data_IF_086935203871
#
_entry.id   IF_086935203871
#
_cell.length_a   1.000
_cell.length_b   1.000
_cell.length_c   1.000
_cell.angle_alpha   90.00
_cell.angle_beta   90.00
_cell.angle_gamma   90.00
#
_symmetry.space_group_name_H-M   'P 1'
#
loop_
_entity.id
_entity.type
_entity.pdbx_description
1 polymer ?
#
# COMPACT_ATOMS: atom_id res chain seq x y z
N UNK A 1 21.62 -0.80 -17.04
CA UNK A 1 22.13 -0.22 -15.47
C UNK A 1 21.31 0.90 -15.25
N UNK A 2 21.23 2.10 -15.73
CA UNK A 2 20.87 3.61 -14.85
C UNK A 2 19.12 3.52 -15.68
N UNK A 3 19.05 3.33 -16.30
CA UNK A 3 17.70 3.00 -16.57
C UNK A 3 16.71 2.25 -15.89
N UNK A 4 17.37 1.11 -15.59
CA UNK A 4 16.69 0.29 -15.00
C UNK A 4 16.58 0.84 -12.78
N UNK A 5 17.87 1.52 -12.58
CA UNK A 5 17.27 2.25 -11.39
C UNK A 5 16.51 3.69 -11.90
N UNK A 6 16.23 4.30 -12.65
CA UNK A 6 15.26 4.91 -12.71
C UNK A 6 13.63 4.93 -12.81
N UNK A 7 13.60 3.69 -13.33
CA UNK A 7 12.22 2.37 -12.99
C UNK A 7 11.87 2.27 -12.01
N UNK A 8 12.79 2.12 -11.28
CA UNK A 8 12.94 1.62 -9.70
C UNK A 8 12.43 2.80 -8.95
N UNK A 9 13.41 3.63 -8.87
CA UNK A 9 12.72 5.30 -8.54
C UNK A 9 11.75 5.65 -8.30
N UNK A 10 11.13 5.72 -9.64
CA UNK A 10 9.71 6.07 -10.13
C UNK A 10 8.31 4.87 -9.66
N UNK A 11 8.65 3.66 -9.28
CA UNK A 11 8.15 3.22 -8.78
C UNK A 11 7.59 2.86 -7.29
N UNK A 12 8.81 3.48 -6.63
CA UNK A 12 9.00 3.40 -5.19
C UNK A 12 8.62 4.84 -5.31
N UNK A 13 8.37 5.74 -5.55
CA UNK A 13 7.82 7.15 -5.79
C UNK A 13 6.49 7.20 -5.70
N UNK A 14 6.07 6.86 -7.05
CA UNK A 14 4.36 6.50 -7.23
C UNK A 14 3.45 5.56 -6.43
N UNK A 15 4.32 4.68 -5.55
CA UNK A 15 3.90 3.77 -4.71
C UNK A 15 3.98 4.29 -3.05
N UNK A 16 4.98 5.49 -2.84
CA UNK A 16 4.97 5.94 -1.31
C UNK A 16 4.05 7.12 -1.32
N UNK A 17 3.28 7.70 -2.76
CA UNK A 17 2.50 8.50 -3.03
C UNK A 17 1.29 8.42 -2.90
N UNK A 18 1.31 7.05 -3.31
CA UNK A 18 -0.42 5.84 -2.57
C UNK A 18 -0.91 5.61 -1.46
N UNK A 19 0.65 5.09 -1.20
CA UNK A 19 0.41 5.04 0.33
C UNK A 19 0.06 6.14 1.48
N UNK A 20 0.87 7.56 0.89
CA UNK A 20 0.53 8.48 1.94
C UNK A 20 -0.98 9.34 1.53
N UNK A 21 -1.47 9.11 0.22
CA UNK A 21 -2.99 9.25 -0.33
C UNK A 21 -4.22 8.45 0.79
N UNK A 22 -3.59 7.04 1.51
CA UNK A 22 -4.19 6.69 1.66
C UNK A 22 -4.50 6.17 3.10
N UNK A 23 -2.93 6.95 4.16
CA UNK A 23 -2.35 6.75 5.58
C UNK A 23 -3.42 8.32 5.97
N UNK A 24 -4.18 8.56 6.10
CA UNK A 24 -5.43 10.05 6.14
C UNK A 24 -5.03 10.44 7.83
N UNK A 25 -4.84 9.57 8.41
CA UNK A 25 -3.85 9.94 9.67
C UNK A 25 -2.44 10.18 9.97
N UNK A 26 -2.07 10.20 9.16
CA UNK A 26 -0.18 10.27 8.50
C UNK A 26 0.59 9.43 10.04
N UNK A 27 0.00 8.32 10.39
CA UNK A 27 0.58 7.64 11.68
C UNK A 27 1.28 6.21 11.12
N UNK A 28 1.60 6.57 10.00
CA UNK A 28 2.85 5.63 8.88
C UNK A 28 1.87 4.25 8.69
N UNK A 29 1.14 3.78 9.01
CA UNK A 29 0.11 2.78 8.71
C UNK A 29 -0.99 2.73 8.07
N UNK A 30 -1.76 2.13 7.30
CA UNK A 30 -2.82 1.76 7.01
C UNK A 30 -3.37 0.90 7.50
N UNK A 31 -4.46 1.42 7.99
CA UNK A 31 -5.69 0.65 9.04
C UNK A 31 -6.43 0.16 7.91
N UNK A 32 -7.77 -0.77 8.40
CA UNK A 32 -8.45 -1.43 7.46
C UNK A 32 -9.67 -0.43 6.69
N UNK A 33 -9.83 0.47 7.97
CA UNK A 33 -10.77 1.60 7.96
C UNK A 33 -10.23 2.73 6.57
N UNK A 34 -9.01 2.92 6.68
CA UNK A 34 -8.31 3.71 5.89
C UNK A 34 -8.23 2.90 4.44
N UNK A 35 -7.90 1.87 4.31
CA UNK A 35 -8.04 0.82 3.26
C UNK A 35 -8.98 0.78 2.80
N UNK A 36 -10.54 0.86 3.25
CA UNK A 36 -11.54 0.50 2.67
C UNK A 36 -11.85 1.63 2.22
N UNK A 37 -11.59 3.15 2.87
CA UNK A 37 -11.98 4.70 2.19
C UNK A 37 -10.86 4.69 0.83
N UNK A 38 -9.78 4.21 0.70
CA UNK A 38 -8.72 4.26 -0.26
C UNK A 38 -9.11 3.40 -1.50
N UNK A 39 -9.81 2.59 -1.37
CA UNK A 39 -10.11 1.35 -2.45
C UNK A 39 -10.11 1.62 -3.66
N UNK A 40 -10.80 2.70 -3.86
CA UNK A 40 -11.25 3.76 -5.43
C UNK A 40 -9.80 4.18 -5.76
N UNK A 41 -9.24 4.87 -4.97
CA UNK A 41 -7.22 4.92 -5.75
C UNK A 41 -6.26 3.63 -5.95
N UNK A 42 -6.90 2.39 -5.37
CA UNK A 42 -6.09 0.95 -5.57
C UNK A 42 -7.03 0.45 -6.89
N UNK A 43 -8.37 0.92 -7.35
CA UNK A 43 -8.72 0.67 -8.34
C UNK A 43 -9.22 -1.18 -7.91
N UNK A 44 -9.58 -1.19 -6.79
CA UNK A 44 -9.67 -2.37 -6.39
C UNK A 44 -11.62 -2.67 -6.31
N UNK A 45 -12.17 -3.95 -6.11
CA UNK A 45 -13.20 -4.38 -5.62
C UNK A 45 -14.07 -4.44 -4.81
N UNK A 46 -14.49 -4.06 -4.15
CA UNK A 46 -15.16 -3.62 -2.45
C UNK A 46 -15.49 -5.41 -1.71
N UNK A 47 -15.71 -6.40 -2.69
CA UNK A 47 -15.93 -7.57 -2.09
C UNK A 47 -14.61 -8.04 -1.93
N UNK A 48 -13.00 -7.88 -2.33
CA UNK A 48 -12.11 -8.67 -2.21
C UNK A 48 -11.01 -7.94 -1.23
N UNK A 49 -12.31 -6.42 -0.52
CA UNK A 49 -10.76 -5.95 0.31
C UNK A 49 -10.54 -6.42 1.46
N UNK A 50 -10.93 -7.12 2.14
CA UNK A 50 -10.31 -8.06 3.40
C UNK A 50 -9.39 -8.74 3.02
N UNK A 51 -9.65 -9.49 1.84
CA UNK A 51 -8.64 -10.90 1.49
C UNK A 51 -7.37 -10.00 1.01
N UNK A 52 -7.59 -8.69 0.06
CA UNK A 52 -6.49 -8.16 -0.25
C UNK A 52 -5.60 -7.50 0.95
N UNK A 53 -6.33 -7.03 1.63
CA UNK A 53 -5.60 -6.02 2.85
C UNK A 53 -5.01 -7.20 3.55
N UNK A 54 -5.60 -8.49 4.30
CA UNK A 54 -5.04 -9.62 5.01
C UNK A 54 -3.73 -10.29 4.12
N UNK A 55 -3.82 -10.60 2.95
CA UNK A 55 -2.73 -10.78 2.11
C UNK A 55 -1.58 -9.85 2.05
N UNK A 56 -1.45 -8.62 2.28
CA UNK A 56 -0.62 -7.66 2.49
C UNK A 56 0.17 -7.41 3.59
N UNK A 57 -0.78 -7.43 4.82
CA UNK A 57 -0.59 -7.84 6.12
C UNK A 57 -0.25 -9.08 6.72
N UNK A 58 0.89 -8.83 6.28
CA UNK A 58 1.93 -10.01 6.32
C UNK A 58 2.51 -10.79 7.77
N UNK A 59 2.94 -9.91 8.21
CA UNK A 59 3.04 -9.76 9.84
C UNK A 59 1.56 -9.99 10.56
N UNK A 60 0.25 -9.86 9.77
CA UNK A 60 -1.25 -9.83 11.11
C UNK A 60 -1.13 -9.37 12.39
N UNK A 61 -0.45 -8.07 11.66
CA UNK A 61 -0.92 -7.15 12.69
C UNK A 61 -1.69 -5.99 12.96
N UNK A 62 -2.78 -6.08 12.02
CA UNK A 62 -3.71 -5.63 11.63
C UNK A 62 -3.87 -4.11 10.98
N UNK A 63 -2.66 -4.02 10.30
CA UNK A 63 -2.20 -3.23 9.86
C UNK A 63 -0.99 -3.11 8.56
N UNK A 64 -0.91 -2.07 7.75
CA UNK A 64 0.02 -2.55 6.56
C UNK A 64 0.45 -0.92 6.81
N UNK A 65 2.30 -1.92 6.85
CA UNK A 65 2.89 -0.62 6.70
C UNK A 65 3.76 -0.74 5.44
N UNK A 66 4.53 0.48 5.48
CA UNK A 66 4.88 0.54 3.68
C UNK A 66 6.16 -0.58 3.28
N UNK A 67 6.90 -1.04 4.48
CA UNK A 67 7.42 -2.38 3.54
C UNK A 67 7.11 -3.31 3.28
N UNK A 68 5.47 -3.48 3.65
CA UNK A 68 5.13 -4.47 3.66
C UNK A 68 4.09 -4.48 1.64
N UNK A 69 3.86 -3.32 1.82
CA UNK A 69 3.51 -3.10 0.13
C UNK A 69 4.96 -3.01 -0.93
N UNK A 70 6.13 -3.39 -0.54
CA UNK A 70 7.44 -4.01 -1.21
C UNK A 70 7.09 -5.03 -2.27
N UNK A 71 7.82 -5.28 -3.07
CA UNK A 71 7.24 -6.69 -4.17
C UNK A 71 8.43 -7.50 -3.29
N UNK A 72 9.59 -7.04 -2.18
CA UNK A 72 11.03 -7.76 -1.72
C UNK A 72 10.06 -8.07 0.10
N UNK A 73 9.20 -7.28 0.52
CA UNK A 73 9.39 -6.68 1.60
C UNK A 73 9.46 -8.51 2.82
#
# INVERSE_FOLDING_TARGET
EFSTLIRWLNRYDELKKLFQQIDVNDDHQISINEFIKGHELLNLNTQLLQLKFNSIDRNHSGYIIFDEVRPNG
#
